data_IF_987248464730
#
_entry.id   IF_987248464730
#
_cell.length_a   1.000
_cell.length_b   1.000
_cell.length_c   1.000
_cell.angle_alpha   90.00
_cell.angle_beta   90.00
_cell.angle_gamma   90.00
#
_symmetry.space_group_name_H-M   'P 1'
#
loop_
_entity.id
_entity.type
_entity.pdbx_description
1 polymer ?
#
# COMPACT_ATOMS: atom_id res chain seq x y z
N UNK A 1 -9.29 -17.73 21.59
CA UNK A 1 -10.26 -17.91 20.01
C UNK A 1 -9.27 -17.70 18.83
N UNK A 2 -9.01 -18.49 17.69
CA UNK A 2 -8.51 -18.48 16.43
C UNK A 2 -9.97 -17.51 15.68
N UNK A 3 -8.64 -16.01 15.03
CA UNK A 3 -8.87 -15.83 14.30
C UNK A 3 -10.52 -15.90 12.94
N UNK A 4 -11.48 -15.42 12.93
CA UNK A 4 -12.66 -16.00 11.88
C UNK A 4 -12.26 -15.26 10.63
N UNK A 5 -11.43 -15.37 9.78
CA UNK A 5 -11.30 -14.70 8.52
C UNK A 5 -12.36 -14.32 7.11
N UNK A 6 -13.29 -15.21 7.59
CA UNK A 6 -14.25 -14.81 6.61
C UNK A 6 -15.39 -13.80 7.15
N UNK A 7 -15.40 -13.63 8.45
CA UNK A 7 -16.30 -12.10 9.63
C UNK A 7 -15.38 -11.35 9.30
N UNK A 8 -14.44 -11.83 9.12
CA UNK A 8 -13.00 -10.26 8.92
C UNK A 8 -13.47 -9.80 7.81
N UNK A 9 -12.87 -10.06 6.56
CA UNK A 9 -13.26 -10.08 5.29
C UNK A 9 -14.69 -9.61 5.25
N UNK A 10 -15.44 -10.31 5.38
CA UNK A 10 -17.34 -9.69 5.28
C UNK A 10 -17.32 -8.11 5.42
N UNK A 11 -16.65 -7.90 7.34
CA UNK A 11 -16.69 -6.68 7.80
C UNK A 11 -15.68 -5.46 7.04
N UNK A 12 -14.46 -5.94 6.40
CA UNK A 12 -13.96 -5.46 5.32
C UNK A 12 -14.62 -5.10 4.28
N UNK A 13 -15.69 -5.82 3.55
CA UNK A 13 -16.27 -5.60 2.62
C UNK A 13 -16.79 -4.99 2.76
N UNK A 14 -17.77 -4.94 3.83
CA UNK A 14 -18.69 -4.04 4.28
C UNK A 14 -18.41 -2.18 4.16
N UNK A 15 -17.37 -2.18 4.76
CA UNK A 15 -16.85 -1.20 4.83
C UNK A 15 -16.33 -0.50 3.64
N UNK A 16 -15.70 -1.19 2.70
CA UNK A 16 -15.51 -0.84 1.40
C UNK A 16 -16.45 0.43 0.61
N UNK A 17 -17.76 0.60 0.60
CA UNK A 17 -19.16 1.53 0.47
C UNK A 17 -19.40 1.82 1.36
N UNK A 18 -19.32 1.92 2.56
CA UNK A 18 -19.51 2.46 4.22
C UNK A 18 -18.54 4.02 4.20
N UNK A 19 -19.42 4.86 3.42
CA UNK A 19 -18.87 5.99 3.01
C UNK A 19 -19.30 7.28 4.42
N UNK A 20 -18.01 7.50 5.27
CA UNK A 20 -17.80 8.27 6.01
C UNK A 20 -17.84 9.99 5.67
N UNK A 21 -19.10 10.46 6.39
CA UNK A 21 -18.98 12.34 6.26
C UNK A 21 -17.37 12.78 6.49
N UNK A 22 -16.52 12.34 7.68
CA UNK A 22 -15.44 12.72 7.93
C UNK A 22 -14.17 12.74 6.81
N UNK A 23 -14.35 11.55 5.64
CA UNK A 23 -13.76 11.02 5.00
C UNK A 23 -14.46 10.69 3.97
N UNK A 24 -15.29 11.08 3.09
CA UNK A 24 -16.12 10.70 2.16
C UNK A 24 -15.22 9.55 0.73
N UNK A 25 -15.99 8.71 0.52
CA UNK A 25 -15.20 7.48 -0.46
C UNK A 25 -15.01 8.19 -1.72
N UNK A 26 -13.93 8.75 -2.78
CA UNK A 26 -14.49 8.56 -3.94
C UNK A 26 -15.11 7.80 -4.61
N UNK A 27 -16.17 8.30 -5.30
CA UNK A 27 -16.58 7.88 -6.16
C UNK A 27 -17.91 6.34 -5.22
N UNK A 28 -17.91 7.06 -3.76
CA UNK A 28 -18.39 5.75 -3.17
C UNK A 28 -18.13 4.83 -2.39
N UNK A 29 -16.46 4.37 -2.99
CA UNK A 29 -15.75 3.02 -2.85
C UNK A 29 -14.40 3.39 -2.14
N UNK A 30 -13.99 2.52 -0.96
CA UNK A 30 -12.68 3.15 -0.71
C UNK A 30 -11.51 2.17 -1.19
N UNK A 31 -12.31 1.43 -1.66
CA UNK A 31 -10.77 0.45 -2.55
C UNK A 31 -9.62 0.80 -2.69
N UNK A 32 -10.23 1.67 -3.70
CA UNK A 32 -8.75 2.06 -4.26
C UNK A 32 -7.80 2.96 -3.46
N UNK A 33 -8.31 3.45 -2.14
CA UNK A 33 -7.39 4.51 -0.89
C UNK A 33 -6.87 3.35 0.19
N UNK A 34 -7.70 2.09 0.16
CA UNK A 34 -7.25 0.86 0.67
C UNK A 34 -5.87 0.06 -0.10
N UNK A 35 -6.22 -0.34 -1.26
CA UNK A 35 -4.81 -0.67 -2.15
C UNK A 35 -3.68 0.12 -1.91
N UNK A 36 -3.69 1.69 -2.08
CA UNK A 36 -3.06 2.80 -1.89
C UNK A 36 -2.57 2.40 -0.49
N UNK A 37 -2.50 2.28 0.14
CA UNK A 37 -2.35 2.18 1.88
C UNK A 37 -1.36 1.04 1.73
N UNK A 38 -1.75 0.03 0.93
CA UNK A 38 -1.18 -1.21 1.12
C UNK A 38 -0.02 -1.41 0.35
N UNK A 39 -0.20 -0.97 -0.76
CA UNK A 39 1.12 -0.51 -1.65
C UNK A 39 2.15 0.00 -0.78
N UNK A 40 1.48 1.26 -0.16
CA UNK A 40 2.53 2.38 0.56
C UNK A 40 2.94 1.18 1.60
N UNK A 41 2.79 0.48 2.36
CA UNK A 41 3.09 -0.67 3.07
C UNK A 41 4.20 -1.36 2.83
N UNK A 42 3.85 -2.04 1.53
CA UNK A 42 4.92 -3.00 1.23
C UNK A 42 5.93 -2.31 0.55
N UNK A 43 5.44 -0.99 -0.18
CA UNK A 43 6.52 -0.74 -1.30
C UNK A 43 8.18 -0.01 -0.21
N UNK A 44 8.23 -0.04 0.79
CA UNK A 44 9.28 0.75 2.07
C UNK A 44 10.01 -0.68 2.02
N UNK A 45 10.12 -2.18 1.69
CA UNK A 45 10.86 -2.96 1.24
C UNK A 45 11.80 -2.89 0.65
N UNK A 46 12.88 -2.71 1.51
CA UNK A 46 15.27 -1.81 1.60
C UNK A 46 15.65 -3.62 0.35
N UNK A 47 15.75 -3.52 -0.56
CA UNK A 47 16.36 -4.44 -1.72
C UNK A 47 17.89 -5.44 -0.99
N UNK A 48 18.36 -4.16 -0.43
CA UNK A 48 19.92 -4.03 -0.17
C UNK A 48 19.89 -4.44 1.12
N UNK A 49 19.04 -4.56 2.54
CA UNK A 49 19.17 -5.28 3.71
C UNK A 49 17.66 -6.25 4.15
N UNK A 50 16.87 -6.14 2.89
CA UNK A 50 15.73 -7.31 3.32
C UNK A 50 14.79 -5.93 4.52
N UNK A 51 14.83 -4.98 4.73
CA UNK A 51 14.00 -4.52 5.98
C UNK A 51 13.08 -3.54 5.12
N UNK A 52 12.09 -3.08 6.31
CA UNK A 52 10.61 -2.48 5.80
C UNK A 52 9.94 -3.85 5.33
N UNK A 53 9.12 -3.20 4.19
CA UNK A 53 8.14 -3.45 3.63
C UNK A 53 6.88 -3.63 4.44
N UNK A 54 5.68 -4.74 4.60
CA UNK A 54 4.48 -4.78 4.94
C UNK A 54 4.57 -5.89 5.97
N UNK A 55 5.59 -6.07 6.61
CA UNK A 55 5.81 -7.58 7.78
C UNK A 55 5.72 -6.75 8.93
N UNK A 56 5.33 -5.69 9.36
CA UNK A 56 5.60 -5.03 10.71
C UNK A 56 4.67 -3.59 10.93
N UNK A 57 3.82 -3.44 9.69
CA UNK A 57 3.07 -2.41 10.22
C UNK A 57 3.55 -1.01 10.69
N UNK A 58 4.83 -0.73 10.40
CA UNK A 58 5.55 0.66 10.59
C UNK A 58 5.60 1.74 10.00
N UNK A 59 4.31 1.49 9.02
CA UNK A 59 3.46 3.13 8.24
C UNK A 59 2.80 3.59 9.38
N UNK A 60 2.59 3.09 10.37
CA UNK A 60 2.33 4.13 11.39
C UNK A 60 2.81 4.58 12.46
N UNK A 61 4.27 4.59 12.32
CA UNK A 61 5.35 5.22 12.81
C UNK A 61 6.29 6.19 11.88
N UNK A 62 6.71 7.14 12.95
CA UNK A 62 7.77 8.38 12.22
C UNK A 62 9.16 7.38 11.50
N UNK A 63 9.64 7.93 10.44
CA UNK A 63 9.15 9.02 9.54
C UNK A 63 8.39 8.86 8.41
N UNK A 64 8.02 7.36 8.25
CA UNK A 64 7.09 6.67 6.77
C UNK A 64 5.91 7.53 6.83
N UNK A 65 4.86 7.73 8.53
CA UNK A 65 3.76 8.16 8.31
C UNK A 65 3.95 10.03 8.20
N UNK A 66 5.16 10.31 7.91
CA UNK A 66 5.01 11.60 7.63
C UNK A 66 5.49 12.12 6.32
N UNK A 67 5.61 10.85 5.66
CA UNK A 67 6.20 10.87 3.89
C UNK A 67 5.11 12.04 3.11
N UNK A 68 5.48 12.42 1.93
CA UNK A 68 4.09 13.66 1.53
C UNK A 68 3.43 12.03 0.76
N UNK A 69 4.30 11.31 0.09
CA UNK A 69 3.55 9.55 -0.50
C UNK A 69 2.78 8.92 0.21
N UNK A 70 2.73 9.35 1.78
CA UNK A 70 2.00 8.90 2.47
C UNK A 70 0.49 9.60 2.80
N UNK A 71 0.79 11.12 2.51
CA UNK A 71 -0.44 11.87 3.08
C UNK A 71 -1.67 11.08 3.15
N UNK A 72 -2.12 11.57 3.58
CA UNK A 72 -3.97 10.70 4.20
C UNK A 72 -4.03 9.69 4.63
N UNK A 73 -2.90 8.68 4.54
CA UNK A 73 -3.04 7.42 4.56
C UNK A 73 -3.22 6.66 6.56
N UNK A 74 -3.35 8.21 7.52
CA UNK A 74 -3.91 8.16 8.72
C UNK A 74 -5.22 8.04 8.63
N UNK A 75 -6.45 8.27 7.67
CA UNK A 75 -7.73 8.20 7.54
C UNK A 75 -7.74 6.95 7.15
N UNK A 76 -7.08 6.75 6.34
CA UNK A 76 -7.10 5.11 6.06
C UNK A 76 -7.59 4.05 7.12
N UNK A 77 -6.30 4.45 8.17
CA UNK A 77 -5.62 4.21 9.55
C UNK A 77 -7.21 3.87 10.56
N UNK A 78 -7.64 5.12 10.39
CA UNK A 78 -8.72 5.98 11.47
C UNK A 78 -10.09 4.75 11.08
N UNK A 79 -10.68 5.13 9.21
CA UNK A 79 -11.43 3.79 8.68
C UNK A 79 -11.38 2.59 9.49
N UNK A 80 -9.81 1.96 9.58
CA UNK A 80 -9.77 0.52 9.61
C UNK A 80 -10.10 0.86 11.40
N UNK A 81 -9.70 1.20 12.58
CA UNK A 81 -9.90 1.44 13.28
C UNK A 81 -11.16 0.83 13.99
N UNK A 82 -12.38 0.73 13.54
CA UNK A 82 -13.43 -0.40 14.36
C UNK A 82 -13.03 -1.60 14.01
N UNK A 83 -12.60 -2.09 13.14
CA UNK A 83 -12.69 -3.25 12.58
C UNK A 83 -11.32 -4.17 13.17
N UNK A 84 -10.21 -2.90 13.70
CA UNK A 84 -8.89 -3.39 14.55
C UNK A 84 -9.43 -3.28 16.10
N UNK A 85 -10.71 -2.53 16.33
CA UNK A 85 -11.06 -2.66 17.88
C UNK A 85 -11.53 -3.96 18.33
N UNK A 86 -12.50 -4.42 17.31
CA UNK A 86 -13.09 -5.96 16.87
C UNK A 86 -12.74 -6.76 17.40
N UNK A 87 -11.83 -7.29 16.77
CA UNK A 87 -10.64 -8.23 16.36
C UNK A 87 -9.68 -7.87 17.10
N UNK A 88 -9.46 -6.67 17.66
CA UNK A 88 -7.94 -6.87 19.09
C UNK A 88 -6.71 -7.34 18.54
N UNK A 89 -6.22 -8.24 19.43
CA UNK A 89 -4.83 -8.79 18.81
C UNK A 89 -4.95 -9.96 18.14
N UNK A 90 -5.83 -10.51 17.61
CA UNK A 90 -6.41 -11.75 16.93
C UNK A 90 -5.67 -11.41 15.31
N UNK A 91 -5.60 -10.13 15.20
CA UNK A 91 -4.66 -9.43 13.56
C UNK A 91 -4.09 -8.60 14.09
N UNK A 92 -2.65 -8.73 13.81
CA UNK A 92 -1.60 -7.41 13.73
C UNK A 92 -2.31 -6.19 12.94
N UNK A 93 -1.61 -4.91 12.76
CA UNK A 93 -1.86 -4.27 11.96
C UNK A 93 -1.22 -4.20 10.65
N UNK A 94 -0.05 -4.99 10.70
CA UNK A 94 0.80 -5.47 9.57
C UNK A 94 -0.05 -6.39 8.14
N UNK A 95 -1.09 -7.44 9.10
CA UNK A 95 -1.77 -8.49 8.75
C UNK A 95 -3.51 -7.89 8.20
N UNK A 96 -3.41 -6.60 9.27
CA UNK A 96 -4.82 -6.04 8.46
C UNK A 96 -4.31 -5.31 7.42
N UNK A 97 -3.56 -4.78 7.36
CA UNK A 97 -3.22 -3.60 5.90
C UNK A 97 -3.11 -4.86 4.91
N UNK A 98 -2.67 -5.80 5.02
CA UNK A 98 -2.43 -6.52 3.79
C UNK A 98 -3.40 -7.09 3.34
N UNK A 99 -4.49 -7.49 3.96
CA UNK A 99 -5.62 -7.64 4.24
C UNK A 99 -6.74 -7.31 3.56
N UNK A 100 -6.88 -5.42 4.15
CA UNK A 100 -7.31 -4.77 3.43
C UNK A 100 -7.56 -4.57 2.32
N UNK A 101 -5.83 -4.57 1.87
CA UNK A 101 -5.47 -4.51 0.10
C UNK A 101 -6.36 -5.72 -0.85
N UNK A 102 -6.10 -6.65 -0.32
CA UNK A 102 -6.33 -7.91 -0.79
C UNK A 102 -8.21 -7.56 -0.52
N UNK A 103 -9.02 -7.69 0.42
CA UNK A 103 -10.38 -7.49 0.29
C UNK A 103 -10.73 -5.94 -0.96
N UNK A 104 -9.94 -5.37 -0.60
CA UNK A 104 -10.50 -4.32 -1.59
C UNK A 104 -10.02 -4.25 -3.19
N UNK A 105 -8.87 -4.99 -3.54
CA UNK A 105 -9.31 -5.71 -5.25
C UNK A 105 -10.70 -6.87 -5.42
N UNK A 106 -10.83 -7.59 -4.80
CA UNK A 106 -11.46 -9.35 -4.77
C UNK A 106 -12.99 -8.13 -4.40
N UNK A 107 -13.57 -7.56 -4.18
CA UNK A 107 -14.63 -6.27 -3.91
C UNK A 107 -14.80 -5.03 -5.01
N UNK A 108 -14.07 -5.20 -5.81
CA UNK A 108 -14.05 -4.77 -7.44
C UNK A 108 -14.04 -5.73 -8.51
N UNK A 109 -14.06 -7.29 -8.10
CA UNK A 109 -13.56 -8.31 -9.00
C UNK A 109 -12.70 -8.34 -9.44
N UNK A 110 -11.44 -8.17 -8.64
CA UNK A 110 -10.57 -8.84 -9.01
C UNK A 110 -9.74 -10.21 -8.55
N UNK A 111 -8.81 -10.89 -8.67
CA UNK A 111 -8.42 -11.74 -7.85
C UNK A 111 -7.08 -11.43 -7.33
N UNK A 112 -7.17 -12.16 -6.54
CA UNK A 112 -5.44 -11.98 -5.16
C UNK A 112 -5.17 -12.94 -5.40
N UNK A 113 -3.75 -13.92 -4.95
CA UNK A 113 -2.94 -15.24 -4.80
C UNK A 113 -3.21 -15.74 -3.67
N UNK A 114 -4.13 -15.09 -2.75
CA UNK A 114 -4.34 -15.24 -1.52
C UNK A 114 -3.84 -14.57 -0.04
N UNK A 115 -3.70 -14.69 1.37
CA UNK A 115 -3.10 -14.22 1.92
C UNK A 115 -2.83 -15.06 3.07
N UNK A 116 -1.85 -15.18 3.45
CA UNK A 116 -1.55 -15.83 4.74
C UNK A 116 -0.79 -14.81 6.20
N UNK A 117 -1.51 -14.88 7.32
CA UNK A 117 -1.30 -13.98 8.21
C UNK A 117 0.01 -14.57 8.97
N UNK A 118 -0.09 -13.45 10.56
CA UNK A 118 1.53 -14.18 11.25
C UNK A 118 2.70 -12.85 11.24
N UNK A 119 2.43 -11.89 10.80
CA UNK A 119 3.21 -10.73 10.51
C UNK A 119 3.54 -10.02 11.92
N UNK A 120 3.91 -10.14 12.38
CA UNK A 120 4.20 -9.05 13.50
C UNK A 120 3.66 -7.58 13.46
N UNK A 121 3.54 -6.89 14.51
CA UNK A 121 3.56 -5.35 14.91
C UNK A 121 4.57 -5.02 15.55
N UNK A 122 5.13 -4.16 14.74
CA UNK A 122 5.98 -2.86 16.15
C UNK A 122 5.12 -2.26 16.88
N UNK A 123 6.25 -1.78 18.06
CA UNK A 123 5.29 -0.93 19.41
C UNK A 123 5.85 0.39 19.42
N UNK A 124 7.09 0.58 18.46
CA UNK A 124 7.26 1.67 18.29
C UNK A 124 8.34 1.80 17.36
N UNK A 125 8.56 3.34 16.42
CA UNK A 125 9.63 3.23 15.55
C UNK A 125 11.13 2.56 15.99
N UNK A 126 11.38 1.47 15.14
CA UNK A 126 12.48 1.00 15.05
C UNK A 126 13.62 1.98 15.08
N UNK A 127 14.12 2.32 16.08
CA UNK A 127 15.99 3.04 16.17
C UNK A 127 17.12 2.81 15.03
N UNK A 128 16.96 1.31 14.77
CA UNK A 128 18.10 1.02 13.70
C UNK A 128 17.17 1.22 11.99
N UNK A 129 16.39 1.45 12.14
CA UNK A 129 15.87 1.51 11.06
C UNK A 129 15.20 3.69 10.62
N UNK A 130 16.19 4.06 10.48
CA UNK A 130 15.88 5.81 10.21
C UNK A 130 15.96 5.21 8.40
N UNK A 131 14.38 5.94 8.21
CA UNK A 131 14.53 5.74 6.44
C UNK A 131 14.70 7.27 6.24
N UNK A 132 14.76 8.25 7.53
CA UNK A 132 15.03 9.45 6.58
C UNK A 132 14.03 9.83 6.22
N UNK A 133 14.20 11.26 4.57
CA UNK A 133 13.27 12.12 4.55
C UNK A 133 13.44 11.20 3.13
N UNK A 134 11.85 11.37 2.40
CA UNK A 134 11.29 10.86 1.19
C UNK A 134 12.59 10.80 -0.18
N UNK A 135 12.27 12.01 -0.52
CA UNK A 135 13.06 12.33 -1.07
C UNK A 135 14.68 11.40 -1.16
N UNK A 136 15.04 11.04 -0.21
CA UNK A 136 16.52 10.32 -0.12
C UNK A 136 16.31 8.87 -0.76
N UNK A 137 14.73 8.53 -0.24
CA UNK A 137 14.66 6.66 -0.67
C UNK A 137 14.48 6.88 -2.15
N UNK A 138 13.62 7.87 -2.21
CA UNK A 138 12.42 8.00 -3.70
C UNK A 138 13.25 8.45 -4.65
N UNK A 139 13.53 9.44 -4.70
CA UNK A 139 14.30 10.75 -5.29
C UNK A 139 13.31 11.33 -6.24
N UNK A 140 13.84 12.52 -6.38
CA UNK A 140 12.17 13.45 -7.44
C UNK A 140 12.14 13.41 -8.50
N UNK A 141 12.87 12.09 -9.23
CA UNK A 141 12.74 11.90 -10.63
C UNK A 141 11.13 11.27 -11.30
N UNK A 142 9.91 11.58 -10.27
CA UNK A 142 9.00 10.89 -10.78
C UNK A 142 8.41 11.38 -12.47
N UNK A 143 8.86 12.81 -12.72
CA UNK A 143 7.89 13.65 -13.44
C UNK A 143 9.20 13.89 -14.82
N UNK A 144 10.55 13.06 -14.49
CA UNK A 144 11.50 13.70 -15.50
C UNK A 144 11.35 12.09 -17.00
N UNK A 145 10.32 11.37 -16.70
CA UNK A 145 10.35 10.45 -17.92
C UNK A 145 11.34 9.49 -17.52
N UNK A 146 12.57 9.79 -17.45
CA UNK A 146 13.87 8.63 -17.24
C UNK A 146 13.70 8.54 -15.92
N UNK A 147 13.89 6.92 -15.27
CA UNK A 147 13.85 6.21 -14.26
C UNK A 147 14.97 5.75 -13.93
N UNK A 148 15.71 5.75 -13.18
CA UNK A 148 16.87 4.96 -12.11
C UNK A 148 15.86 3.97 -11.19
N UNK A 149 16.08 2.77 -11.81
CA UNK A 149 15.69 1.59 -11.10
C UNK A 149 16.44 0.58 -9.95
N UNK A 150 17.77 1.63 -9.74
CA UNK A 150 18.82 1.15 -8.70
C UNK A 150 18.53 1.62 -7.13
N UNK A 151 17.35 2.24 -7.14
CA UNK A 151 17.18 2.53 -5.28
C UNK A 151 16.96 1.77 -4.67
N UNK A 152 17.29 1.63 -3.37
CA UNK A 152 17.15 -0.24 -2.61
C UNK A 152 15.87 0.26 -2.24
N UNK A 153 14.47 0.80 -2.56
CA UNK A 153 13.18 0.02 -2.42
C UNK A 153 12.92 -0.83 -3.31
N UNK A 154 12.11 -1.56 -3.17
CA UNK A 154 11.71 -2.51 -3.87
C UNK A 154 10.58 -1.98 -5.24
N UNK A 155 10.04 -0.80 -4.83
CA UNK A 155 8.53 -0.81 -5.11
C UNK A 155 9.58 0.39 -6.32
N UNK A 156 10.45 1.32 -6.29
CA UNK A 156 11.07 2.05 -7.09
C UNK A 156 12.53 0.92 -7.79
N UNK A 157 12.37 -0.10 -7.90
CA UNK A 157 13.16 -0.81 -8.77
C UNK A 157 12.02 -1.57 -9.82
N UNK A 158 10.62 -2.11 -9.21
CA UNK A 158 10.14 -2.35 -9.81
C UNK A 158 9.38 -1.24 -10.93
N UNK A 159 9.88 0.19 -10.72
CA UNK A 159 9.15 1.36 -11.17
C UNK A 159 7.76 1.69 -11.14
N UNK A 160 7.00 0.96 -10.13
CA UNK A 160 6.07 1.33 -9.73
C UNK A 160 5.95 2.78 -9.05
N UNK A 161 6.73 3.26 -8.08
CA UNK A 161 6.51 4.56 -7.63
C UNK A 161 6.88 6.17 -8.45
N UNK A 162 7.41 5.29 -9.67
CA UNK A 162 7.19 6.83 -10.07
C UNK A 162 6.43 6.96 -11.06
N UNK A 163 5.16 6.09 -11.34
CA UNK A 163 4.13 5.93 -12.45
C UNK A 163 3.54 7.69 -11.69
N UNK A 164 3.42 8.23 -12.73
CA UNK A 164 2.30 9.88 -12.54
C UNK A 164 1.36 9.76 -12.35
N UNK A 165 0.72 9.77 -10.80
CA UNK A 165 -0.36 9.73 -10.64
C UNK A 165 -1.36 10.87 -11.16
N UNK A 166 -0.12 12.37 -11.50
CA UNK A 166 -0.64 13.39 -11.32
C UNK A 166 -0.85 14.53 -12.69
N UNK A 167 -0.24 13.17 -14.10
CA UNK A 167 -0.19 12.99 -15.57
C UNK A 167 1.03 13.83 -15.57
N UNK A 168 0.89 14.12 -17.13
CA UNK A 168 2.07 15.07 -17.33
C UNK A 168 2.10 16.78 -16.90
N UNK A 169 3.17 17.32 -16.66
CA UNK A 169 2.78 18.52 -15.85
C UNK A 169 2.10 18.56 -14.55
N UNK A 170 1.80 17.77 -14.32
CA UNK A 170 1.36 17.48 -12.82
C UNK A 170 -0.14 17.95 -12.67
N UNK A 171 -0.55 17.69 -13.68
CA UNK A 171 -1.81 17.60 -14.40
C UNK A 171 -2.88 16.38 -14.39
N UNK A 172 -3.56 15.85 -13.55
CA UNK A 172 -4.55 14.71 -13.15
C UNK A 172 -4.38 14.05 -14.14
N UNK A 173 -4.50 13.35 -14.84
CA UNK A 173 -4.51 12.05 -16.04
C UNK A 173 -4.64 10.76 -15.79
N UNK A 174 -6.25 10.10 -15.20
CA UNK A 174 -6.33 9.06 -14.97
C UNK A 174 -5.88 7.89 -16.02
N UNK A 175 -5.79 8.21 -17.21
CA UNK A 175 -5.82 7.39 -18.74
C UNK A 175 -4.17 7.21 -18.81
N UNK A 176 -3.53 8.50 -18.73
CA UNK A 176 -2.04 8.32 -18.67
C UNK A 176 -1.42 7.71 -17.64
N UNK A 177 -1.72 7.74 -16.53
CA UNK A 177 -1.39 7.06 -15.07
C UNK A 177 -1.62 5.65 -15.61
N UNK A 178 -3.06 4.57 -16.15
CA UNK A 178 -3.22 3.63 -15.82
C UNK A 178 -2.33 2.92 -17.40
N UNK A 179 -1.48 3.56 -18.60
CA UNK A 179 -1.42 3.60 -19.45
C UNK A 179 0.59 3.18 -18.99
N UNK A 180 0.83 4.49 -17.58
CA UNK A 180 2.00 3.63 -17.74
C UNK A 180 2.19 2.83 -16.34
N UNK A 181 0.85 2.56 -15.46
CA UNK A 181 0.75 1.14 -14.93
C UNK A 181 1.13 0.20 -15.36
N UNK A 182 0.23 0.26 -16.72
CA UNK A 182 0.57 -1.31 -17.73
C UNK A 182 1.71 -1.32 -18.20
N UNK A 183 2.23 -0.33 -18.38
CA UNK A 183 3.93 -0.39 -19.58
C UNK A 183 5.46 -1.03 -18.55
N UNK A 184 4.84 -0.47 -16.77
CA UNK A 184 5.42 -0.91 -16.24
C UNK A 184 5.34 -2.10 -15.84
N UNK A 185 4.48 -2.24 -15.55
CA UNK A 185 3.64 -4.19 -14.97
C UNK A 185 3.93 -4.80 -16.21
N UNK A 186 3.54 -4.77 -17.40
CA UNK A 186 4.03 -5.10 -18.79
C UNK A 186 5.36 -6.14 -19.09
N UNK A 187 6.48 -4.69 -18.64
CA UNK A 187 7.95 -5.15 -18.51
C UNK A 187 8.61 -5.23 -17.48
N UNK A 188 8.11 -5.19 -16.40
CA UNK A 188 8.63 -5.91 -15.23
C UNK A 188 7.96 -7.41 -14.46
N UNK A 189 6.56 -7.63 -14.65
CA UNK A 189 5.96 -8.50 -13.85
C UNK A 189 5.77 -9.51 -14.75
N UNK A 190 5.45 -9.26 -16.08
CA UNK A 190 4.98 -10.62 -17.11
C UNK A 190 6.82 -11.31 -17.35
N UNK A 191 7.64 -10.89 -16.90
CA UNK A 191 9.50 -11.25 -17.61
C UNK A 191 9.23 -13.17 -16.60
N UNK A 192 8.44 -13.05 -15.55
CA UNK A 192 8.08 -14.22 -14.95
C UNK A 192 7.29 -15.37 -15.06
N UNK A 193 5.78 -15.34 -16.21
CA UNK A 193 4.82 -15.77 -16.52
C UNK A 193 5.36 -16.38 -18.03
N UNK A 194 6.52 -16.08 -18.75
CA UNK A 194 7.22 -16.44 -19.79
C UNK A 194 7.89 -17.72 -19.73
N UNK A 195 8.09 -18.10 -18.05
CA UNK A 195 9.45 -19.02 -18.05
C UNK A 195 7.93 -20.53 -17.53
N UNK A 196 6.58 -20.11 -17.58
CA UNK A 196 5.99 -21.31 -17.25
C UNK A 196 5.34 -21.93 -19.03
#
# INVERSE_FOLDING_TARGET
KKLDYFALKKDLTDLMTDSKDWWPADYGHYGPFFIRMTWHAAGTYRTADGRGGGGTGDQRFAPLNSWPDNGNLDKARRLLWPIKQKYGNKISWADLFILTGNVAIESMGGKTFGFSGGRPDIWSAPEDIYWGREEEWLQNKRYTGERDLEVPLGAVQMGLIYVNPQGPDGNPDPLASAKDIRAVSYTHLRAHETLL
#
